data_IF_165126896892
#
_entry.id   IF_165126896892
#
_cell.length_a   1.000
_cell.length_b   1.000
_cell.length_c   1.000
_cell.angle_alpha   90.00
_cell.angle_beta   90.00
_cell.angle_gamma   90.00
#
_symmetry.space_group_name_H-M   'P 1'
#
loop_
_entity.id
_entity.type
_entity.pdbx_description
1 polymer ?
#
# COMPACT_ATOMS: atom_id res chain seq x y z
N UNK A 1 15.57 -17.26 -5.61
CA UNK A 1 14.19 -17.18 -5.78
C UNK A 1 13.85 -15.85 -5.73
N UNK A 2 14.12 -15.27 -7.47
CA UNK A 2 13.37 -13.40 -7.10
C UNK A 2 11.89 -13.98 -7.49
N UNK A 3 11.42 -13.52 -6.33
CA UNK A 3 9.83 -13.65 -6.14
C UNK A 3 9.35 -12.33 -7.24
N UNK A 4 8.38 -12.75 -8.19
CA UNK A 4 7.70 -12.01 -9.46
C UNK A 4 6.83 -10.60 -8.66
N UNK A 5 6.94 -9.74 -9.39
CA UNK A 5 6.19 -8.70 -8.81
C UNK A 5 4.72 -9.30 -8.95
N UNK A 6 3.76 -9.14 -8.30
CA UNK A 6 2.41 -9.87 -8.52
C UNK A 6 1.55 -8.43 -7.63
N UNK A 7 0.31 -8.50 -8.44
CA UNK A 7 -0.87 -7.92 -8.12
C UNK A 7 -1.48 -8.51 -6.70
N UNK A 8 -1.60 -7.35 -5.67
CA UNK A 8 -1.76 -7.87 -4.11
C UNK A 8 -0.22 -8.31 -3.36
N UNK A 9 0.74 -8.65 -3.88
CA UNK A 9 1.94 -8.11 -3.27
C UNK A 9 2.60 -7.48 -2.86
N UNK A 10 3.89 -8.05 -1.72
CA UNK A 10 4.76 -6.33 -1.35
C UNK A 10 5.69 -6.25 -1.89
N UNK A 11 5.85 -4.94 -2.26
CA UNK A 11 7.43 -4.30 -3.14
C UNK A 11 8.16 -3.41 -2.14
N UNK A 12 9.52 -3.92 -1.84
CA UNK A 12 10.08 -2.41 -1.63
C UNK A 12 10.21 -1.15 -2.81
N UNK A 13 10.28 -0.33 -2.52
CA UNK A 13 10.22 0.69 -3.50
C UNK A 13 11.69 1.44 -3.46
N UNK A 14 12.31 2.40 -3.71
CA UNK A 14 14.09 3.03 -4.12
C UNK A 14 13.98 3.78 -2.77
N UNK A 15 12.91 4.48 -2.33
CA UNK A 15 13.11 4.90 -0.81
C UNK A 15 13.25 4.25 0.36
N UNK A 16 13.32 2.84 0.21
CA UNK A 16 13.27 1.95 1.38
C UNK A 16 11.85 1.59 1.61
N UNK A 17 10.94 2.18 1.46
CA UNK A 17 9.46 1.83 2.22
C UNK A 17 9.19 0.40 1.45
N UNK A 18 8.12 0.11 2.27
CA UNK A 18 7.59 -1.01 2.11
C UNK A 18 6.29 -1.04 1.22
N UNK A 19 5.40 -1.05 -0.02
CA UNK A 19 4.23 -1.00 -0.79
C UNK A 19 3.61 -2.09 -0.63
N UNK A 20 2.33 -2.43 -1.05
CA UNK A 20 1.43 -3.16 -1.78
C UNK A 20 1.05 -2.33 -3.26
N UNK A 21 1.54 -3.60 -4.41
CA UNK A 21 0.87 -3.51 -5.59
C UNK A 21 -0.62 -3.88 -5.30
N UNK A 22 -1.38 -2.47 -6.20
CA UNK A 22 -2.67 -2.62 -6.10
C UNK A 22 -2.98 -2.66 -8.05
N UNK A 23 -2.34 -2.84 -8.63
CA UNK A 23 -2.65 -2.36 -10.25
C UNK A 23 -1.43 -2.32 -10.88
N UNK A 24 -1.50 -2.69 -11.98
CA UNK A 24 -0.14 -2.73 -13.28
C UNK A 24 -0.93 -1.61 -14.52
N UNK A 25 -0.59 -0.94 -14.73
CA UNK A 25 -1.12 0.03 -15.90
C UNK A 25 0.39 -0.03 -16.62
N UNK A 26 0.05 -0.86 -18.03
CA UNK A 26 1.27 -0.54 -19.13
C UNK A 26 2.67 -1.16 -18.51
N UNK A 27 3.54 -0.80 -18.34
CA UNK A 27 4.79 -1.23 -17.47
C UNK A 27 4.96 -0.77 -16.28
N UNK A 28 4.09 -0.05 -15.82
CA UNK A 28 4.73 0.84 -14.16
C UNK A 28 3.16 0.10 -13.49
N UNK A 29 4.22 -0.54 -11.79
CA UNK A 29 2.94 -0.63 -11.21
C UNK A 29 2.37 0.06 -10.32
N UNK A 30 1.54 0.42 -10.07
CA UNK A 30 0.93 0.97 -8.96
C UNK A 30 0.56 0.29 -7.46
N UNK A 31 1.70 1.25 -6.51
CA UNK A 31 1.92 0.78 -5.64
C UNK A 31 1.28 1.80 -4.19
N UNK A 32 0.79 1.11 -3.23
CA UNK A 32 0.09 1.42 -2.59
C UNK A 32 1.12 1.64 -0.77
N UNK A 33 1.71 3.23 -0.50
CA UNK A 33 2.54 2.69 0.30
C UNK A 33 1.88 3.84 1.38
N UNK A 34 2.69 3.46 2.31
CA UNK A 34 2.68 4.92 3.58
C UNK A 34 3.48 5.96 3.24
N UNK A 35 3.04 7.35 4.08
CA UNK A 35 3.32 8.41 4.06
C UNK A 35 4.65 8.15 4.64
N UNK A 36 5.75 9.29 4.79
CA UNK A 36 6.29 9.39 5.96
C UNK A 36 6.16 10.16 6.96
N UNK A 37 5.68 11.16 6.96
CA UNK A 37 5.04 12.69 7.89
C UNK A 37 3.47 11.92 8.06
N UNK A 38 2.68 11.03 7.82
CA UNK A 38 1.25 11.19 7.64
C UNK A 38 0.81 9.21 8.20
N UNK A 39 -0.23 8.84 8.62
CA UNK A 39 -1.21 8.11 8.49
C UNK A 39 -1.95 7.61 7.45
N UNK A 40 -1.82 8.72 6.78
CA UNK A 40 -2.38 8.37 5.46
C UNK A 40 -1.35 7.11 4.07
N UNK A 41 -2.14 7.04 3.43
CA UNK A 41 -1.72 6.18 2.26
C UNK A 41 -1.46 6.98 1.06
N UNK A 42 -0.53 6.69 0.15
CA UNK A 42 -0.53 7.21 -0.85
C UNK A 42 -0.15 6.31 -2.17
N UNK A 43 -0.39 6.67 -3.55
CA UNK A 43 -0.25 5.53 -4.34
C UNK A 43 1.02 5.98 -5.42
N UNK A 44 1.85 5.28 -5.56
CA UNK A 44 2.85 6.22 -6.90
C UNK A 44 3.29 4.82 -7.58
N UNK A 45 2.99 5.18 -8.81
CA UNK A 45 3.50 4.52 -10.30
C UNK A 45 5.27 4.32 -10.27
N UNK A 46 5.75 3.00 -10.20
CA UNK A 46 7.17 2.81 -10.40
C UNK A 46 7.37 1.64 -11.78
N UNK A 47 8.39 1.61 -12.47
CA UNK A 47 8.76 0.58 -13.08
C UNK A 47 9.32 -0.75 -12.46
N UNK A 48 8.89 -1.53 -13.07
CA UNK A 48 9.44 -3.50 -12.74
C UNK A 48 11.05 -3.02 -12.01
N UNK A 49 11.95 -2.31 -12.70
CA UNK A 49 12.56 -2.65 -12.56
C UNK A 49 13.42 -1.78 -10.77
N UNK A 50 12.46 -0.83 -10.52
CA UNK A 50 12.86 0.41 -9.21
C UNK A 50 12.25 -0.51 -8.05
N UNK A 51 11.13 -1.97 -8.56
CA UNK A 51 10.47 -2.49 -7.34
C UNK A 51 11.58 -3.34 -7.10
N UNK A 52 11.87 -4.30 -5.64
CA UNK A 52 11.92 -4.98 -5.12
C UNK A 52 11.22 -6.03 -4.74
N UNK A 53 10.44 -6.85 -4.96
CA UNK A 53 9.46 -8.34 -4.37
C UNK A 53 10.03 -8.48 -3.55
N UNK A 54 9.18 -8.23 -2.21
CA UNK A 54 9.45 -8.76 -0.81
C UNK A 54 8.33 -9.76 -0.32
N UNK A 55 8.85 -10.24 1.16
CA UNK A 55 7.96 -11.31 1.72
C UNK A 55 7.05 -9.88 2.58
N UNK A 56 5.79 -9.83 2.36
CA UNK A 56 4.90 -8.84 3.22
C UNK A 56 5.35 -9.45 4.54
N UNK A 57 5.36 -7.49 5.63
CA UNK A 57 5.55 -8.26 6.56
C UNK A 57 4.12 -7.87 7.40
N UNK A 58 5.08 -9.22 8.49
CA UNK A 58 3.26 -9.59 9.12
C UNK A 58 2.99 -8.41 9.93
N UNK A 59 1.04 -8.02 9.45
CA UNK A 59 0.24 -6.71 9.76
C UNK A 59 0.56 -5.90 8.55
N UNK A 60 1.43 -5.62 8.48
CA UNK A 60 1.61 -4.73 7.07
C UNK A 60 1.07 -4.61 6.21
N UNK A 61 -0.29 -3.76 6.23
CA UNK A 61 -1.18 -3.83 4.85
C UNK A 61 -2.02 -5.14 5.01
N UNK A 62 -2.30 -5.11 6.06
CA UNK A 62 -2.73 -6.99 6.16
C UNK A 62 -4.40 -6.35 5.79
N UNK A 63 -5.37 -7.48 5.31
CA UNK A 63 -6.65 -6.91 5.25
C UNK A 63 -7.35 -6.78 6.38
N UNK A 64 -7.03 -7.57 7.56
CA UNK A 64 -7.15 -6.76 8.75
C UNK A 64 -6.80 -5.61 9.74
N UNK A 65 -5.63 -5.31 9.10
CA UNK A 65 -5.22 -3.73 9.28
C UNK A 65 -5.56 -2.64 8.24
N UNK A 66 -6.27 -3.00 7.07
CA UNK A 66 -7.21 -2.58 6.07
C UNK A 66 -8.27 -2.03 7.08
N UNK A 67 -9.06 -3.32 7.14
CA UNK A 67 -10.38 -3.58 7.97
C UNK A 67 -10.20 -2.55 9.56
N UNK A 68 -9.29 -2.07 10.25
CA UNK A 68 -9.15 -1.56 11.17
C UNK A 68 -9.17 0.19 10.60
N UNK A 69 -8.24 0.66 9.52
CA UNK A 69 -8.09 1.60 9.28
C UNK A 69 -9.60 2.16 8.79
N UNK A 70 -10.47 1.40 8.01
CA UNK A 70 -11.38 1.42 7.29
C UNK A 70 -12.61 1.96 8.46
N UNK A 71 -12.33 1.18 9.76
CA UNK A 71 -13.74 0.88 10.23
C UNK A 71 -13.49 2.77 11.54
N UNK A 72 -11.97 2.80 11.59
CA UNK A 72 -11.32 4.42 12.29
C UNK A 72 -12.09 5.01 10.95
N UNK A 73 -12.08 5.17 9.40
CA UNK A 73 -12.08 6.28 8.84
C UNK A 73 -13.44 6.62 9.04
N UNK A 74 -14.50 5.37 8.48
CA UNK A 74 -16.07 5.12 8.52
C UNK A 74 -16.67 6.06 9.68
N UNK A 75 -16.17 6.02 11.15
CA UNK A 75 -16.01 6.63 12.49
C UNK A 75 -16.18 7.74 12.26
N UNK A 76 -14.66 8.37 11.75
CA UNK A 76 -14.57 9.87 11.27
C UNK A 76 -15.52 10.62 10.36
N UNK A 77 -15.93 9.52 8.91
CA UNK A 77 -17.21 10.45 8.31
C UNK A 77 -17.78 10.65 9.12
N UNK A 78 -18.94 9.13 9.53
CA UNK A 78 -20.17 9.28 10.55
C UNK A 78 -20.59 10.73 11.34
N UNK A 79 -18.93 10.66 12.41
CA UNK A 79 -18.98 11.83 13.00
C UNK A 79 -19.14 13.21 12.23
N UNK A 80 -18.52 13.48 11.41
CA UNK A 80 -18.98 14.51 10.84
C UNK A 80 -20.62 15.20 9.40
N UNK A 81 -21.20 13.45 9.46
CA UNK A 81 -22.28 14.04 9.40
C UNK A 81 -23.62 14.18 10.30
N UNK A 82 -22.79 14.10 11.94
CA UNK A 82 -24.32 14.54 12.32
C UNK A 82 -23.65 15.94 12.96
N UNK A 83 -23.03 17.13 12.27
CA UNK A 83 -22.92 18.14 12.80
C UNK A 83 -23.51 19.05 11.91
#
# INVERSE_FOLDING_TARGET
>A
MTKSIVIGGCVKIPDGRIGRVREKVNNQYKVRVRRKTSVSHQFLSFDANELKPIDCPKGWMSVEGYKRYLKVTLQKMKSRQKN
#
